data_IF_356915012111
#
_entry.id   IF_356915012111
#
_cell.length_a   1.000
_cell.length_b   1.000
_cell.length_c   1.000
_cell.angle_alpha   90.00
_cell.angle_beta   90.00
_cell.angle_gamma   90.00
#
_symmetry.space_group_name_H-M   'P 1'
#
loop_
_entity.id
_entity.type
_entity.pdbx_description
1 polymer ?
#
# COMPACT_ATOMS: atom_id res chain seq x y z
N UNK A 1 -12.25 25.17 -24.10
CA UNK A 1 -10.34 25.09 -23.27
C UNK A 1 -10.16 24.29 -24.44
N UNK A 2 -9.43 24.81 -25.12
CA UNK A 2 -7.93 23.71 -26.36
C UNK A 2 -7.55 22.88 -25.71
N UNK A 3 -7.81 21.43 -25.77
CA UNK A 3 -6.75 20.61 -25.15
C UNK A 3 -5.33 20.26 -26.44
N UNK A 4 -4.34 21.53 -25.24
CA UNK A 4 -3.02 21.13 -25.92
C UNK A 4 -2.71 20.06 -26.10
N UNK A 5 -3.14 19.66 -27.38
CA UNK A 5 -1.92 18.24 -27.80
C UNK A 5 -0.87 18.35 -27.14
N UNK A 6 -0.40 17.34 -26.06
CA UNK A 6 1.37 17.07 -25.52
C UNK A 6 1.72 17.37 -26.78
N UNK A 7 3.03 17.65 -26.75
CA UNK A 7 4.23 17.33 -28.35
C UNK A 7 4.47 15.77 -27.93
N UNK A 8 5.24 16.01 -29.11
CA UNK A 8 6.70 14.46 -28.74
C UNK A 8 7.09 14.08 -27.27
N UNK A 9 8.03 15.34 -27.32
CA UNK A 9 9.16 16.01 -26.18
C UNK A 9 8.20 15.57 -25.17
N UNK A 10 7.24 15.86 -24.49
CA UNK A 10 6.38 16.06 -23.26
C UNK A 10 6.05 14.63 -22.87
N UNK A 11 5.74 13.97 -24.44
CA UNK A 11 5.19 12.49 -24.20
C UNK A 11 6.56 12.03 -23.60
N UNK A 12 7.60 11.85 -24.39
CA UNK A 12 9.03 11.10 -23.63
C UNK A 12 9.10 11.32 -22.32
N UNK A 13 9.22 12.99 -22.11
CA UNK A 13 9.69 12.98 -20.73
C UNK A 13 8.54 12.37 -19.51
N UNK A 14 7.34 12.22 -19.62
CA UNK A 14 6.28 11.83 -18.68
C UNK A 14 6.55 10.01 -18.84
N UNK A 15 6.94 9.38 -20.01
CA UNK A 15 7.37 7.67 -20.15
C UNK A 15 8.70 7.97 -19.24
N UNK A 16 10.00 8.41 -19.40
CA UNK A 16 10.95 8.78 -18.82
C UNK A 16 10.92 8.83 -17.42
N UNK A 17 10.24 9.59 -16.96
CA UNK A 17 9.47 9.73 -15.29
C UNK A 17 8.98 8.72 -14.77
N UNK A 18 7.89 8.14 -15.46
CA UNK A 18 6.97 6.54 -14.80
C UNK A 18 8.09 5.27 -14.98
N UNK A 19 9.06 5.39 -16.24
CA UNK A 19 9.85 4.29 -16.18
C UNK A 19 11.27 4.47 -14.99
N UNK A 20 11.37 5.95 -14.43
CA UNK A 20 12.07 5.60 -13.41
C UNK A 20 11.63 5.74 -11.81
N UNK A 21 10.20 6.26 -11.53
CA UNK A 21 9.42 6.30 -10.50
C UNK A 21 9.30 4.43 -10.50
N UNK A 22 8.85 3.79 -11.57
CA UNK A 22 8.52 2.52 -11.53
C UNK A 22 9.75 1.53 -11.35
N UNK A 23 10.91 2.18 -11.50
CA UNK A 23 11.94 1.38 -11.33
C UNK A 23 12.11 1.12 -9.53
N UNK A 24 12.34 2.27 -9.05
CA UNK A 24 12.31 2.29 -7.52
C UNK A 24 10.95 2.20 -6.57
N UNK A 25 9.70 1.97 -7.16
CA UNK A 25 8.68 1.63 -6.81
C UNK A 25 8.76 -0.30 -6.07
N UNK A 26 8.14 0.05 -5.28
CA UNK A 26 7.93 -1.40 -4.47
C UNK A 26 6.34 -2.23 -4.50
N UNK A 27 5.63 -1.42 -5.15
CA UNK A 27 4.28 -2.02 -5.67
C UNK A 27 3.54 -0.78 -6.66
N UNK A 28 2.63 -0.71 -7.55
CA UNK A 28 2.04 -0.45 -8.18
C UNK A 28 0.55 -0.12 -7.89
N UNK A 29 -0.29 0.41 -7.36
CA UNK A 29 -1.66 0.38 -7.25
C UNK A 29 -2.74 1.33 -8.27
N UNK A 30 -3.52 0.53 -9.04
CA UNK A 30 -4.18 1.35 -9.92
C UNK A 30 -6.00 1.14 -9.76
N UNK A 31 -6.07 2.38 -9.96
CA UNK A 31 -8.01 2.79 -9.52
C UNK A 31 -8.72 3.45 -10.19
N UNK A 32 -10.07 3.68 -10.29
CA UNK A 32 -10.61 3.85 -11.20
C UNK A 32 -11.43 5.23 -10.21
N UNK A 33 -11.07 6.76 -11.17
CA UNK A 33 -11.74 7.89 -10.44
C UNK A 33 -12.62 8.42 -10.81
N UNK A 34 -13.39 7.70 -12.49
CA UNK A 34 -14.66 8.13 -12.88
C UNK A 34 -15.83 9.51 -11.98
N UNK A 35 -16.06 10.26 -12.18
CA UNK A 35 -16.94 10.81 -11.20
C UNK A 35 -16.78 11.54 -9.72
N UNK A 36 -15.52 11.71 -9.73
CA UNK A 36 -14.49 12.24 -8.13
C UNK A 36 -15.16 13.68 -8.77
N UNK A 37 -15.12 14.53 -7.61
CA UNK A 37 -14.79 15.89 -7.83
C UNK A 37 -13.38 16.62 -7.90
N UNK A 38 -12.86 17.63 -8.03
CA UNK A 38 -11.56 18.04 -7.64
C UNK A 38 -11.27 18.42 -6.09
N UNK A 39 -11.95 18.55 -5.17
CA UNK A 39 -11.79 18.87 -4.11
C UNK A 39 -11.22 17.48 -3.37
N UNK A 40 -11.94 16.22 -3.68
CA UNK A 40 -11.95 14.96 -3.33
C UNK A 40 -10.44 14.34 -3.70
N UNK A 41 -9.89 14.32 -5.20
CA UNK A 41 -8.91 14.64 -5.97
C UNK A 41 -7.61 15.31 -4.82
N UNK A 42 -7.88 16.02 -4.53
CA UNK A 42 -6.74 16.79 -4.05
C UNK A 42 -6.71 16.72 -2.72
N UNK A 43 -7.91 16.37 -1.62
CA UNK A 43 -7.19 15.47 -0.31
C UNK A 43 -6.47 14.19 -0.59
N UNK A 44 -7.29 13.78 -1.68
CA UNK A 44 -6.21 12.17 -2.03
C UNK A 44 -4.61 12.27 -2.44
N UNK A 45 -4.45 13.38 -3.39
CA UNK A 45 -3.35 13.85 -3.32
C UNK A 45 -2.22 14.11 -2.58
N UNK A 46 -3.03 14.89 -0.81
CA UNK A 46 -2.20 15.47 0.11
C UNK A 46 -2.40 14.06 1.10
N UNK A 47 -3.02 13.31 1.34
CA UNK A 47 -3.07 11.53 1.63
C UNK A 47 -1.31 10.86 1.27
N UNK A 48 -1.76 11.15 -0.04
CA UNK A 48 -0.66 10.20 -0.73
C UNK A 48 0.75 10.85 -0.25
N UNK A 49 0.76 11.93 -0.72
CA UNK A 49 1.91 12.62 -0.07
C UNK A 49 2.50 12.77 1.44
N UNK A 50 1.91 12.33 2.22
CA UNK A 50 2.09 11.57 3.73
C UNK A 50 2.27 10.57 3.51
N UNK A 51 1.60 9.80 3.37
CA UNK A 51 2.18 8.15 2.94
C UNK A 51 3.06 7.39 2.08
N UNK A 52 3.76 8.79 1.28
CA UNK A 52 4.83 8.37 0.54
C UNK A 52 4.54 7.27 -0.56
N UNK A 53 3.52 7.95 -0.69
CA UNK A 53 3.05 7.61 -2.57
C UNK A 53 2.62 8.46 -3.57
N UNK A 54 3.57 8.26 -4.29
CA UNK A 54 3.63 8.54 -5.60
C UNK A 54 2.37 8.98 -6.65
N UNK A 55 1.19 9.27 -7.23
CA UNK A 55 0.65 9.66 -7.21
C UNK A 55 0.49 10.78 -9.06
N UNK A 56 -0.43 9.85 -10.21
CA UNK A 56 -0.65 10.45 -11.29
C UNK A 56 -1.12 9.69 -11.85
N UNK A 57 -2.56 10.70 -12.72
CA UNK A 57 -3.10 10.32 -13.68
C UNK A 57 -2.17 10.94 -14.96
N UNK A 58 -2.10 9.70 -15.88
CA UNK A 58 -1.11 9.61 -17.16
C UNK A 58 -2.51 8.92 -18.14
N UNK A 59 -2.07 9.17 -19.05
CA UNK A 59 -2.71 8.40 -20.24
C UNK A 59 -2.26 6.35 -20.21
N UNK A 60 -3.57 5.81 -20.51
CA UNK A 60 -2.94 4.55 -20.16
C UNK A 60 -1.51 4.25 -21.48
N UNK A 61 -1.98 4.27 -22.44
CA UNK A 61 -1.03 3.85 -23.56
C UNK A 61 0.53 4.76 -22.96
N UNK A 62 0.75 5.75 -22.39
CA UNK A 62 1.85 6.10 -21.94
C UNK A 62 2.34 5.23 -20.67
N UNK A 63 1.39 5.20 -20.24
CA UNK A 63 1.64 4.08 -18.53
C UNK A 63 2.09 2.98 -19.18
N UNK A 64 1.20 2.53 -20.03
CA UNK A 64 1.95 1.01 -20.93
C UNK A 64 3.50 1.04 -21.36
N UNK A 65 4.02 2.23 -21.99
CA UNK A 65 4.84 2.35 -22.46
C UNK A 65 6.03 2.35 -21.27
N UNK A 66 5.41 3.44 -20.31
CA UNK A 66 6.81 3.49 -19.25
C UNK A 66 7.03 1.95 -18.35
N UNK A 67 5.96 1.17 -18.26
CA UNK A 67 5.91 -0.49 -17.44
C UNK A 67 6.36 -1.11 -18.45
N UNK A 68 6.49 -1.00 -19.58
CA UNK A 68 6.65 -2.13 -20.45
C UNK A 68 8.07 -2.77 -19.95
N UNK A 69 9.11 -1.93 -19.53
CA UNK A 69 10.65 -2.45 -19.01
C UNK A 69 10.92 -2.80 -17.39
N UNK A 70 9.55 -2.62 -16.85
CA UNK A 70 9.09 -2.59 -15.12
C UNK A 70 9.35 -3.85 -15.37
N UNK A 71 9.26 -4.16 -13.91
CA UNK A 71 8.27 -5.46 -12.84
C UNK A 71 7.13 -5.73 -12.57
N UNK A 72 6.34 -4.32 -13.35
CA UNK A 72 4.89 -4.28 -13.20
C UNK A 72 4.21 -4.29 -14.74
N UNK A 73 4.82 -5.10 -15.38
CA UNK A 73 4.63 -4.92 -17.23
C UNK A 73 2.92 -5.85 -17.32
N UNK A 74 2.98 -6.84 -16.22
CA UNK A 74 1.56 -7.63 -16.00
C UNK A 74 0.51 -6.67 -16.29
N UNK A 75 0.07 -5.38 -15.66
CA UNK A 75 -0.59 -4.62 -15.55
C UNK A 75 -1.16 -4.32 -16.90
N UNK A 76 -0.70 -4.42 -18.05
CA UNK A 76 -1.41 -3.72 -19.19
C UNK A 76 -2.55 -4.27 -19.81
N UNK A 77 -3.44 -5.49 -19.04
CA UNK A 77 -4.50 -5.94 -19.39
C UNK A 77 -5.67 -5.36 -18.15
N UNK A 78 -5.45 -4.63 -17.83
CA UNK A 78 -6.49 -4.06 -16.66
C UNK A 78 -6.16 -2.55 -17.12
N UNK A 79 -5.61 -1.56 -17.80
CA UNK A 79 -5.01 -0.41 -18.11
C UNK A 79 -6.42 -0.39 -18.99
N UNK A 80 -7.88 -0.37 -18.56
CA UNK A 80 -9.12 0.38 -19.41
C UNK A 80 -9.96 1.69 -18.52
N UNK A 81 -10.07 2.10 -19.03
CA UNK A 81 -11.12 3.59 -18.51
C UNK A 81 -9.70 4.41 -18.03
N UNK A 82 -10.34 5.07 -17.08
CA UNK A 82 -9.66 6.77 -16.61
C UNK A 82 -9.45 6.44 -15.25
N UNK A 83 -7.88 5.95 -15.58
CA UNK A 83 -6.98 5.57 -14.59
C UNK A 83 -6.10 6.58 -13.66
N UNK A 84 -6.60 6.26 -12.55
CA UNK A 84 -5.12 6.68 -11.31
C UNK A 84 -4.12 5.84 -10.53
N UNK A 85 -3.02 6.90 -10.91
CA UNK A 85 -2.08 5.61 -10.36
C UNK A 85 -1.06 5.92 -9.06
N UNK A 86 -1.14 4.93 -8.53
CA UNK A 86 -0.67 4.82 -7.01
C UNK A 86 0.90 4.22 -7.14
N UNK A 87 2.04 5.01 -7.31
CA UNK A 87 3.83 3.94 -6.81
C UNK A 87 3.80 4.05 -5.19
N UNK A 88 3.75 3.00 -4.90
CA UNK A 88 4.51 3.01 -3.54
C UNK A 88 6.34 2.89 -3.06
N UNK A 89 7.02 3.68 -2.69
CA UNK A 89 7.96 4.21 -2.62
C UNK A 89 9.00 3.35 -1.55
N UNK A 90 7.94 3.99 -0.22
CA UNK A 90 8.33 3.30 1.22
C UNK A 90 7.65 2.22 1.65
N UNK A 91 6.87 1.28 1.57
CA UNK A 91 6.26 0.66 1.69
C UNK A 91 5.45 0.35 0.59
N UNK A 92 5.55 -1.36 0.59
CA UNK A 92 4.71 -2.47 -0.39
C UNK A 92 3.11 -2.10 -0.36
N UNK A 93 2.79 -1.49 1.03
CA UNK A 93 0.68 -1.79 1.04
C UNK A 93 0.76 -0.30 1.03
N UNK A 94 1.95 0.69 1.28
CA UNK A 94 0.92 2.18 1.00
C UNK A 94 -0.01 2.58 0.18
N UNK A 95 0.21 2.09 -1.10
CA UNK A 95 -1.33 2.53 -2.25
C UNK A 95 -2.24 1.97 -1.95
N UNK A 96 -2.12 0.30 -1.47
CA UNK A 96 -3.25 -0.18 -1.43
C UNK A 96 -3.56 0.21 -0.10
N UNK A 97 -3.56 0.54 0.74
CA UNK A 97 -3.87 1.53 2.24
C UNK A 97 -5.28 2.78 1.47
N UNK A 98 -4.17 3.52 1.51
CA UNK A 98 -4.32 4.57 1.31
C UNK A 98 -5.58 4.58 0.25
N UNK A 99 -5.78 3.73 -0.66
CA UNK A 99 -7.11 3.56 -1.97
C UNK A 99 -7.94 2.61 -0.74
N UNK A 100 -7.86 2.08 -0.38
CA UNK A 100 -8.92 1.51 0.60
C UNK A 100 -9.32 1.98 1.52
N UNK A 101 -8.54 3.03 2.31
CA UNK A 101 -9.13 3.96 3.08
C UNK A 101 -9.87 5.06 2.55
N UNK A 102 -9.93 5.13 1.16
CA UNK A 102 -10.13 6.39 0.45
C UNK A 102 -11.40 6.31 -0.17
N UNK A 103 -11.50 4.49 -0.49
CA UNK A 103 -12.67 3.91 -0.95
C UNK A 103 -13.84 3.65 -0.22
N UNK A 104 -13.07 3.40 0.94
CA UNK A 104 -14.38 3.85 2.28
C UNK A 104 -15.27 5.04 2.56
N UNK A 105 -14.39 6.05 2.34
CA UNK A 105 -14.86 7.70 2.63
C UNK A 105 -15.92 7.75 0.91
N UNK A 106 -15.28 7.43 0.00
CA UNK A 106 -15.81 7.61 -1.47
C UNK A 106 -16.20 6.30 -1.97
N UNK A 107 -17.60 6.48 -2.50
CA UNK A 107 -17.68 5.35 -3.10
C UNK A 107 -17.39 4.93 -4.79
N UNK A 108 -17.22 6.29 -5.16
CA UNK A 108 -16.70 6.66 -6.59
C UNK A 108 -15.27 5.94 -6.91
N UNK A 109 -14.52 5.44 -5.90
CA UNK A 109 -13.31 5.33 -6.47
C UNK A 109 -13.55 3.97 -6.32
N UNK A 110 -12.97 3.05 -7.57
CA UNK A 110 -12.73 2.03 -7.58
C UNK A 110 -11.39 1.04 -7.70
N UNK A 111 -11.05 0.43 -6.95
CA UNK A 111 -9.67 0.04 -7.14
C UNK A 111 -9.73 -1.53 -8.06
N UNK A 112 -8.92 -1.33 -9.16
CA UNK A 112 -8.92 -1.95 -10.62
C UNK A 112 -8.14 -3.12 -10.26
N UNK A 113 -6.90 -2.60 -10.44
CA UNK A 113 -5.55 -3.75 -10.16
C UNK A 113 -4.55 -3.26 -9.04
N UNK A 114 -3.66 -4.43 -8.92
CA UNK A 114 -2.93 -4.26 -8.00
C UNK A 114 -1.57 -5.11 -8.63
N UNK A 115 -0.07 -4.83 -8.33
CA UNK A 115 1.17 -5.42 -8.50
C UNK A 115 2.42 -5.01 -7.32
N UNK A 116 2.54 -6.03 -7.11
CA UNK A 116 3.57 -6.19 -5.77
C UNK A 116 5.08 -6.84 -7.08
N UNK A 117 5.06 -6.50 -8.27
CA UNK A 117 6.04 -7.29 -8.89
C UNK A 117 6.05 -8.81 -8.99
N UNK A 118 5.44 -9.17 -8.78
CA UNK A 118 5.01 -11.06 -8.78
C UNK A 118 3.32 -11.40 -9.37
N UNK A 119 3.23 -10.58 -10.80
CA UNK A 119 2.18 -10.69 -11.35
C UNK A 119 1.04 -9.39 -10.85
N UNK A 120 -0.43 -9.69 -11.69
CA UNK A 120 -1.26 -8.98 -11.49
C UNK A 120 -2.50 -9.33 -10.73
N UNK A 121 -2.75 -8.84 -9.73
CA UNK A 121 -3.54 -8.68 -7.94
C UNK A 121 -5.07 -8.49 -8.53
N UNK A 122 -6.28 -8.85 -8.51
CA UNK A 122 -7.49 -8.10 -8.34
C UNK A 122 -7.99 -7.32 -7.52
N UNK A 123 -8.80 -6.73 -7.63
CA UNK A 123 -9.60 -6.01 -6.06
C UNK A 123 -9.93 -6.94 -4.93
N UNK A 124 -10.01 -7.80 -5.22
CA UNK A 124 -10.32 -8.69 -3.71
C UNK A 124 -8.89 -9.49 -2.95
N UNK A 125 -7.92 -8.80 -3.89
CA UNK A 125 -6.55 -9.28 -2.52
C UNK A 125 -5.93 -7.82 -2.44
N UNK A 126 -7.05 -6.43 -2.52
CA UNK A 126 -6.71 -5.58 -1.79
C UNK A 126 -6.08 -5.45 -0.70
N UNK A 127 -7.38 -5.83 0.65
CA UNK A 127 -7.27 -6.35 2.27
C UNK A 127 -5.76 -6.87 2.30
N UNK A 128 -5.30 -8.14 1.51
CA UNK A 128 -4.41 -8.93 1.96
C UNK A 128 -3.01 -7.60 1.62
N UNK A 129 -2.68 -7.19 0.47
CA UNK A 129 -1.74 -6.02 0.20
C UNK A 129 -1.52 -4.73 0.91
N UNK A 130 -3.10 -4.63 2.05
CA UNK A 130 -2.93 -3.20 2.74
C UNK A 130 -2.89 -4.11 4.00
N UNK A 131 -2.47 -4.68 3.85
CA UNK A 131 -1.96 -5.41 5.75
C UNK A 131 -0.53 -5.86 5.59
N UNK A 132 0.07 -5.70 4.77
CA UNK A 132 1.45 -6.06 4.56
C UNK A 132 2.21 -5.11 5.47
N UNK A 133 3.29 -5.23 6.17
CA UNK A 133 3.86 -4.37 6.85
C UNK A 133 4.90 -3.71 6.45
N UNK A 134 5.14 -2.81 7.07
CA UNK A 134 6.32 -2.19 6.40
C UNK A 134 7.30 -2.73 6.59
N UNK A 135 8.75 -2.57 6.48
CA UNK A 135 10.01 -3.54 6.58
C UNK A 135 10.67 -3.30 8.01
N UNK A 136 10.50 -2.21 8.61
CA UNK A 136 10.85 -2.21 9.82
C UNK A 136 10.00 -2.83 11.04
N UNK A 137 8.50 -2.59 10.48
CA UNK A 137 7.72 -3.55 11.08
C UNK A 137 8.09 -4.91 10.83
N UNK A 138 8.00 -5.20 9.54
CA UNK A 138 8.27 -6.88 9.45
C UNK A 138 9.22 -7.23 9.77
N UNK A 139 10.99 -6.59 9.87
CA UNK A 139 11.77 -7.01 10.46
C UNK A 139 11.47 -7.46 12.46
N UNK A 140 10.98 -6.03 12.60
CA UNK A 140 10.36 -6.23 14.14
C UNK A 140 9.34 -7.64 14.56
N UNK A 141 9.01 -8.24 13.57
CA UNK A 141 7.72 -9.09 13.70
C UNK A 141 8.53 -10.31 14.09
N UNK A 142 9.54 -10.07 13.02
CA UNK A 142 10.72 -11.52 12.36
C UNK A 142 11.15 -11.23 13.85
N UNK A 143 11.73 -10.60 14.43
CA UNK A 143 12.66 -10.29 15.49
C UNK A 143 12.07 -11.12 16.90
N UNK A 144 10.54 -10.69 17.06
CA UNK A 144 9.25 -11.00 18.05
C UNK A 144 9.33 -12.17 18.15
N UNK A 145 8.50 -13.00 17.00
CA UNK A 145 8.85 -14.45 16.40
C UNK A 145 10.03 -15.38 17.32
N UNK A 146 11.16 -15.09 17.22
CA UNK A 146 12.56 -15.39 17.36
C UNK A 146 12.57 -15.74 19.13
N UNK A 147 12.13 -14.43 19.47
CA UNK A 147 12.25 -13.91 21.45
C UNK A 147 10.51 -15.14 21.50
N UNK A 148 9.74 -14.55 21.14
CA UNK A 148 8.77 -15.41 21.68
C UNK A 148 9.16 -16.74 22.40
N UNK A 149 9.81 -17.56 21.88
CA UNK A 149 10.13 -19.08 22.73
C UNK A 149 10.72 -18.72 23.60
N UNK A 150 11.76 -17.94 23.77
CA UNK A 150 12.47 -17.73 24.93
C UNK A 150 11.04 -17.11 26.18
N UNK A 151 11.07 -16.10 25.90
CA UNK A 151 9.60 -14.95 26.62
C UNK A 151 9.01 -16.51 26.97
N UNK A 152 8.48 -17.06 26.47
CA UNK A 152 7.41 -17.99 26.80
C UNK A 152 8.12 -18.82 27.97
N UNK A 153 9.10 -19.31 27.64
CA UNK A 153 10.40 -20.38 28.39
C UNK A 153 10.29 -19.56 30.20
N UNK A 154 10.72 -18.13 30.01
CA UNK A 154 10.72 -17.39 31.09
C UNK A 154 9.56 -16.92 31.93
N UNK A 155 8.40 -16.64 30.99
CA UNK A 155 7.00 -16.61 31.87
C UNK A 155 6.72 -17.43 32.69
N UNK A 156 6.53 -19.22 31.78
CA UNK A 156 6.04 -20.15 32.47
C UNK A 156 6.96 -20.74 33.89
N UNK A 157 8.23 -20.22 34.02
CA UNK A 157 8.83 -20.22 35.01
C UNK A 157 8.85 -19.29 36.70
N UNK A 158 8.28 -18.19 35.62
CA UNK A 158 8.28 -17.15 36.47
C UNK A 158 6.74 -17.08 37.40
N UNK A 159 5.89 -17.56 36.29
CA UNK A 159 4.47 -17.95 37.06
C UNK A 159 3.85 -18.87 38.07
N UNK A 160 5.27 -19.44 38.29
CA UNK A 160 5.07 -20.83 39.23
C UNK A 160 4.81 -19.49 41.09
N UNK A 161 5.64 -19.04 41.28
CA UNK A 161 5.83 -17.52 42.42
C UNK A 161 5.23 -16.94 42.27
N UNK A 162 4.80 -16.65 40.79
CA UNK A 162 3.65 -15.42 40.72
C UNK A 162 2.01 -15.83 41.03
N UNK A 163 2.05 -16.60 40.71
CA UNK A 163 0.81 -17.91 41.35
C UNK A 163 0.50 -17.75 42.66
N UNK A 164 1.86 -18.23 43.27
CA UNK A 164 1.42 -18.29 45.08
C UNK A 164 1.65 -17.01 45.81
N UNK A 165 2.31 -16.14 45.03
CA UNK A 165 2.12 -14.52 45.88
C UNK A 165 0.49 -13.96 45.68
N UNK A 166 -0.12 -14.33 44.49
CA UNK A 166 -1.60 -13.74 43.79
C UNK A 166 -2.29 -14.64 45.06
N UNK A 167 -2.36 -16.33 45.37
CA UNK A 167 -3.16 -17.05 46.61
C UNK A 167 -2.75 -15.91 47.38
N UNK A 168 -1.32 -15.68 48.63
CA UNK A 168 -1.65 -15.21 49.40
C UNK A 168 -2.36 -13.66 49.21
N UNK A 169 -1.74 -13.07 48.12
CA UNK A 169 -2.69 -11.52 47.84
C UNK A 169 -4.20 -12.04 48.72
N UNK A 170 -5.27 -12.73 47.39
CA UNK A 170 -6.31 -13.16 47.83
C UNK A 170 -6.43 -13.22 49.17
N UNK A 171 -5.77 -14.59 50.09
CA UNK A 171 -6.38 -14.78 51.66
C UNK A 171 -6.23 -13.71 52.19
N UNK A 172 -5.33 -12.66 51.88
CA UNK A 172 -5.69 -11.55 52.81
C UNK A 172 -6.55 -10.64 52.86
N UNK A 173 -6.86 -10.41 51.72
CA UNK A 173 -8.23 -9.46 51.10
C UNK A 173 -9.66 -10.34 51.28
N UNK A 174 -9.51 -11.54 51.55
CA UNK A 174 -11.00 -11.96 52.36
C UNK A 174 -10.95 -12.28 53.72
N UNK A 175 -9.80 -12.04 54.46
CA UNK A 175 -9.60 -11.75 56.07
C UNK A 175 -10.05 -10.18 56.46
#
# INVERSE_FOLDING_TARGET
>A
VKSVALGLAAKKEIVAEISDVASRALSVAVAEYRGMEVGELTELRVQAREQGVYLKVIRNTLAKRGLADSKFADIDSALTGQLIYGFSLDAPGAAARLFKDYAKKNPKLNVTALTIGNGLMGPEKLDAVASLPTRDEALAQLLATFKAPVGKFVRTINEIPSKFARVLAAIKDTK
#
